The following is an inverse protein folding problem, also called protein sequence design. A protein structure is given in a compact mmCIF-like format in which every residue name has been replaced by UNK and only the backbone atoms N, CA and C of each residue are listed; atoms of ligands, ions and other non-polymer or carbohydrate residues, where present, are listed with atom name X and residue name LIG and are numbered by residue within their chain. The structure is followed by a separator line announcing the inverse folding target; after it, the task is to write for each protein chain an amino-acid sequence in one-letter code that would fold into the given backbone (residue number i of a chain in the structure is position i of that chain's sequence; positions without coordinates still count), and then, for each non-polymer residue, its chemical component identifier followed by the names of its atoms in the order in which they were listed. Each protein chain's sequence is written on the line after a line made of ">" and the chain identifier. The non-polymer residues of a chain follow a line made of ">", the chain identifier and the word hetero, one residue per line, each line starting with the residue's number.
data_IF_607516870380
#
_entry.id   IF_607516870380
#
_cell.length_a   1.000
_cell.length_b   1.000
_cell.length_c   1.000
_cell.angle_alpha   90.00
_cell.angle_beta   90.00
_cell.angle_gamma   90.00
#
_symmetry.space_group_name_H-M   'P 1'
#
loop_
_entity.id
_entity.type
_entity.pdbx_description
1 polymer ?
#
# COMPACT_ATOMS: atom_id res chain seq x y z
N UNK A 1 -11.06 -13.13 26.11
CA UNK A 1 -11.26 -12.71 24.76
C UNK A 1 -10.45 -11.16 24.97
N UNK A 2 -9.45 -11.27 23.94
CA UNK A 2 -8.13 -10.55 23.62
C UNK A 2 -8.71 -9.44 22.47
N UNK A 3 -8.82 -8.38 22.76
CA UNK A 3 -9.22 -7.29 21.87
C UNK A 3 -8.13 -7.71 20.53
N UNK A 4 -9.37 -7.26 19.43
CA UNK A 4 -8.80 -7.22 18.04
C UNK A 4 -7.90 -6.04 17.92
N UNK A 5 -6.84 -6.43 17.15
CA UNK A 5 -5.63 -5.04 17.22
C UNK A 5 -6.04 -4.46 15.17
N UNK A 6 -6.36 -3.30 14.97
CA UNK A 6 -6.78 -2.87 13.96
C UNK A 6 -4.48 -2.45 13.26
N UNK A 7 -5.19 -2.86 12.36
CA UNK A 7 -3.16 -2.35 11.53
C UNK A 7 -3.79 -1.47 10.27
N UNK A 8 -2.79 -0.23 10.35
CA UNK A 8 -2.90 0.64 9.78
C UNK A 8 -1.37 1.08 9.07
N UNK A 9 -1.36 0.64 7.52
CA UNK A 9 0.34 0.69 6.87
C UNK A 9 0.07 1.99 6.13
N UNK A 10 0.83 2.72 6.10
CA UNK A 10 0.92 3.73 5.49
C UNK A 10 1.88 3.83 4.26
N UNK A 11 1.78 4.19 3.47
CA UNK A 11 3.11 4.13 2.43
C UNK A 11 2.75 5.23 1.68
N UNK A 12 3.87 6.08 1.08
CA UNK A 12 3.91 7.30 0.59
C UNK A 12 5.41 7.07 -0.32
N UNK A 13 5.01 7.10 -1.62
CA UNK A 13 5.56 6.96 -3.29
C UNK A 13 6.86 8.03 -3.52
N UNK A 14 7.81 7.61 -3.74
CA UNK A 14 8.76 8.70 -4.26
C UNK A 14 9.21 9.58 -3.00
N UNK A 15 9.03 9.01 -1.80
CA UNK A 15 9.34 9.99 -0.77
C UNK A 15 10.76 10.06 -0.11
N UNK A 16 11.31 10.70 0.14
CA UNK A 16 13.19 11.24 0.46
C UNK A 16 12.99 11.07 1.89
N UNK A 17 14.08 10.23 2.57
CA UNK A 17 13.64 9.82 3.65
C UNK A 17 14.40 11.12 4.46
N UNK A 18 15.20 11.86 3.79
CA UNK A 18 14.92 13.72 4.58
C UNK A 18 14.09 14.57 4.55
N UNK A 19 12.81 14.20 3.95
CA UNK A 19 11.94 15.00 4.04
C UNK A 19 10.83 14.45 5.10
N UNK A 20 11.44 14.67 6.30
CA UNK A 20 11.09 15.05 8.04
C UNK A 20 11.20 15.63 8.93
N UNK A 21 10.73 17.16 9.35
CA UNK A 21 11.09 18.03 10.49
C UNK A 21 12.45 17.18 11.70
N UNK A 22 11.30 16.03 12.30
CA UNK A 22 12.44 15.10 13.28
C UNK A 22 13.77 14.35 12.70
N UNK A 23 13.62 13.97 12.04
CA UNK A 23 15.11 13.91 11.10
C UNK A 23 16.19 15.18 10.67
N UNK A 24 15.72 16.64 10.91
CA UNK A 24 16.22 17.92 11.04
C UNK A 24 16.70 18.88 9.96
N UNK A 25 15.24 18.51 9.10
CA UNK A 25 15.22 19.18 7.76
C UNK A 25 14.84 20.45 8.06
N UNK A 26 15.73 21.64 7.66
CA UNK A 26 15.95 22.92 7.56
C UNK A 26 14.69 23.81 7.39
N UNK A 27 13.94 23.34 6.50
CA UNK A 27 12.54 24.65 6.43
C UNK A 27 11.10 23.21 6.33
N UNK A 28 11.18 22.21 5.81
CA UNK A 28 9.59 21.60 5.58
C UNK A 28 9.58 21.13 7.39
N UNK A 29 8.03 21.43 7.37
CA UNK A 29 7.65 21.10 8.77
C UNK A 29 6.74 19.47 8.64
N UNK A 30 6.60 18.91 9.34
CA UNK A 30 5.78 17.75 9.02
C UNK A 30 5.18 17.48 10.75
N UNK A 31 4.69 18.41 11.01
CA UNK A 31 3.86 18.35 12.74
C UNK A 31 3.39 17.03 13.09
N UNK A 32 2.16 16.66 12.25
CA UNK A 32 1.48 15.37 12.40
C UNK A 32 2.81 14.30 12.16
N UNK A 33 4.01 14.27 11.70
CA UNK A 33 4.49 12.79 11.49
C UNK A 33 5.44 12.82 12.86
N UNK A 34 5.78 14.16 12.83
CA UNK A 34 6.48 14.28 14.06
C UNK A 34 5.53 13.81 15.25
N UNK A 35 4.71 13.85 15.40
CA UNK A 35 4.01 13.74 16.33
C UNK A 35 3.67 12.06 16.64
N UNK A 36 3.65 11.44 15.46
CA UNK A 36 3.49 9.91 14.95
C UNK A 36 4.59 9.55 15.41
N UNK A 37 6.44 10.01 15.18
CA UNK A 37 7.47 9.76 15.39
C UNK A 37 7.66 9.90 16.93
N UNK A 38 7.02 10.80 17.37
CA UNK A 38 6.90 10.72 19.38
C UNK A 38 6.20 10.23 19.92
N UNK A 39 5.32 9.33 19.49
CA UNK A 39 4.61 8.35 20.43
C UNK A 39 5.08 6.65 19.75
N UNK A 40 5.96 6.93 18.99
CA UNK A 40 6.01 5.50 18.26
C UNK A 40 7.58 5.43 17.81
N UNK A 41 8.08 4.28 17.41
CA UNK A 41 9.24 3.87 17.23
C UNK A 41 10.01 4.49 15.60
N UNK A 42 11.03 5.36 15.72
CA UNK A 42 11.63 6.22 14.20
C UNK A 42 12.71 5.32 13.91
N UNK A 43 12.53 4.76 12.84
CA UNK A 43 13.65 3.34 12.45
C UNK A 43 14.72 4.87 11.51
N UNK A 44 15.33 5.34 11.74
CA UNK A 44 16.53 5.93 11.24
C UNK A 44 17.36 5.43 10.04
N UNK A 45 17.72 4.27 9.70
CA UNK A 45 18.28 3.45 8.63
C UNK A 45 17.22 2.45 8.29
N UNK A 46 16.34 2.98 7.69
CA UNK A 46 15.45 2.18 7.05
C UNK A 46 15.27 2.31 5.24
N UNK A 47 15.99 1.18 4.54
CA UNK A 47 16.57 1.02 3.53
C UNK A 47 15.20 0.42 2.51
N UNK A 48 14.40 0.63 1.28
CA UNK A 48 13.72 -0.05 0.25
C UNK A 48 14.78 -0.81 -0.26
N UNK A 49 14.28 -2.26 -0.48
CA UNK A 49 14.97 -3.46 -1.26
C UNK A 49 15.53 -3.17 -2.18
N UNK A 50 14.67 -2.78 -3.28
CA UNK A 50 15.15 -2.56 -4.35
C UNK A 50 14.43 -1.19 -4.86
N UNK A 51 14.79 -0.05 -6.08
CA UNK A 51 14.34 0.40 -7.01
C UNK A 51 14.19 -0.23 -8.54
N UNK A 52 13.02 -0.17 -9.38
CA UNK A 52 11.94 0.75 -9.04
C UNK A 52 10.75 0.65 -8.70
N UNK A 53 9.84 1.23 -8.64
CA UNK A 53 8.73 1.16 -7.47
C UNK A 53 7.79 -0.02 -7.65
N UNK A 54 7.42 -0.88 -8.12
CA UNK A 54 6.79 -2.43 -8.66
C UNK A 54 7.79 -3.35 -7.74
N UNK A 55 8.58 -2.91 -8.32
CA UNK A 55 9.91 -4.13 -7.54
C UNK A 55 9.91 -4.14 -6.00
N UNK A 56 9.98 -2.32 -5.68
CA UNK A 56 10.26 -2.45 -4.19
C UNK A 56 9.03 -2.73 -3.65
N UNK A 57 7.38 -2.64 -3.66
CA UNK A 57 6.61 -2.83 -3.48
C UNK A 57 6.37 -4.30 -3.01
N UNK A 58 6.87 -5.43 -4.28
CA UNK A 58 6.61 -6.56 -4.39
C UNK A 58 7.39 -7.08 -2.85
N UNK A 59 8.82 -6.53 -3.04
CA UNK A 59 9.34 -7.01 -1.67
C UNK A 59 9.28 -6.55 -0.55
N UNK A 60 8.11 -4.97 -0.34
CA UNK A 60 8.04 -4.84 1.06
C UNK A 60 6.64 -5.74 1.04
N UNK A 61 5.62 -5.98 0.39
CA UNK A 61 4.23 -6.66 0.70
C UNK A 61 4.60 -8.15 0.65
N UNK A 62 5.44 -8.52 0.04
CA UNK A 62 6.30 -10.00 0.08
C UNK A 62 7.16 -10.58 1.15
N UNK A 63 7.29 -9.63 1.87
CA UNK A 63 8.72 -9.67 2.61
C UNK A 63 10.17 -10.43 2.23
N UNK A 64 10.21 -10.45 0.74
CA UNK A 64 10.96 -11.02 0.31
C UNK A 64 12.14 -10.73 -0.49
N UNK A 65 13.62 -10.59 -0.75
CA UNK A 65 14.46 -9.96 -1.85
C UNK A 65 14.10 -10.34 -3.21
N UNK A 66 14.19 -9.20 -3.55
CA UNK A 66 14.16 -9.12 -5.35
C UNK A 66 14.50 -10.09 -6.36
N UNK A 67 15.92 -10.61 -5.60
CA UNK A 67 16.16 -11.91 -6.45
C UNK A 67 15.87 -13.17 -6.12
N UNK A 68 14.82 -13.33 -5.16
CA UNK A 68 14.09 -14.71 -5.01
C UNK A 68 12.61 -14.03 -5.57
N UNK A 69 11.79 -13.17 -5.66
CA UNK A 69 10.09 -13.24 -6.11
C UNK A 69 10.86 -12.57 -7.52
N UNK A 70 11.67 -12.15 -8.03
CA UNK A 70 12.41 -11.95 -9.36
C UNK A 70 11.43 -10.97 -10.18
N UNK A 71 10.41 -10.18 -9.79
CA UNK A 71 9.98 -8.97 -10.20
C UNK A 71 10.86 -7.76 -10.29
N UNK A 72 11.90 -7.68 -11.18
CA UNK A 72 12.86 -6.52 -11.47
C UNK A 72 12.73 -5.50 -11.93
N UNK A 73 11.69 -5.40 -12.76
CA UNK A 73 11.36 -4.17 -13.25
C UNK A 73 9.70 -4.04 -12.91
N UNK A 74 9.10 -2.20 -13.27
CA UNK A 74 7.99 -2.10 -13.30
C UNK A 74 7.15 -2.73 -14.64
N UNK A 75 6.31 -3.92 -14.32
CA UNK A 75 5.36 -4.60 -15.43
C UNK A 75 6.07 -6.01 -15.46
N UNK A 76 6.91 -6.34 -14.82
CA UNK A 76 7.38 -7.64 -14.32
C UNK A 76 6.34 -8.29 -13.52
N UNK A 77 5.90 -9.55 -14.24
CA UNK A 77 4.60 -10.81 -13.39
C UNK A 77 5.86 -10.60 -12.14
N UNK A 78 4.60 -10.28 -10.95
CA UNK A 78 4.97 -11.36 -9.97
C UNK A 78 4.40 -12.71 -9.87
N UNK A 79 5.36 -13.86 -9.62
CA UNK A 79 4.71 -15.48 -9.67
C UNK A 79 3.56 -15.28 -8.49
N UNK A 80 2.76 -15.99 -9.09
CA UNK A 80 1.26 -16.54 -8.12
C UNK A 80 2.15 -16.95 -7.36
N UNK A 81 2.51 -17.92 -6.76
CA UNK A 81 2.92 -18.86 -5.75
C UNK A 81 3.65 -18.54 -4.54
N UNK A 82 3.82 -16.52 -4.40
CA UNK A 82 4.06 -16.47 -3.73
C UNK A 82 3.30 -15.71 -2.37
N UNK A 83 3.39 -15.68 -1.18
CA UNK A 83 2.32 -15.24 -0.45
C UNK A 83 2.72 -13.57 -0.25
N UNK A 84 1.81 -12.85 0.38
CA UNK A 84 1.89 -11.44 1.18
C UNK A 84 0.68 -11.44 1.98
N UNK A 85 1.18 -9.91 2.76
CA UNK A 85 1.10 -9.47 3.69
C UNK A 85 -0.41 -9.55 3.71
N UNK A 86 -1.21 -9.17 2.52
CA UNK A 86 -2.56 -9.41 2.49
C UNK A 86 -3.45 -10.84 2.39
N UNK A 87 -2.59 -11.67 1.69
CA UNK A 87 -2.69 -12.92 1.90
C UNK A 87 -3.08 -13.71 3.13
N UNK A 88 -1.46 -13.76 4.10
CA UNK A 88 -1.12 -13.74 5.45
C UNK A 88 -2.59 -13.21 6.30
N UNK A 89 -2.69 -12.02 6.83
CA UNK A 89 -3.79 -11.17 7.72
C UNK A 89 -5.12 -11.77 7.21
N UNK A 90 -5.63 -12.68 5.99
CA UNK A 90 -6.78 -13.24 5.99
C UNK A 90 -6.70 -14.59 6.63
N UNK A 91 -5.77 -14.95 7.00
CA UNK A 91 -5.82 -16.73 7.33
C UNK A 91 -5.98 -16.39 8.75
N UNK A 92 -5.66 -15.20 9.34
CA UNK A 92 -5.41 -14.46 10.99
C UNK A 92 -7.01 -13.83 10.91
N UNK A 93 -7.95 -13.73 9.36
CA UNK A 93 -9.26 -12.80 10.17
C UNK A 93 -9.63 -11.77 9.92
N UNK A 94 -8.55 -11.28 9.27
CA UNK A 94 -8.63 -9.69 9.16
C UNK A 94 -8.88 -9.46 7.28
N UNK A 95 -9.70 -8.43 7.26
CA UNK A 95 -9.94 -8.23 5.88
C UNK A 95 -9.35 -6.95 5.66
N UNK A 96 -8.03 -6.99 4.87
CA UNK A 96 -7.15 -5.62 4.35
C UNK A 96 -7.48 -5.19 3.15
N UNK A 97 -8.48 -3.98 3.83
CA UNK A 97 -8.32 -3.17 3.12
C UNK A 97 -7.62 -1.93 2.36
N UNK A 98 -7.65 -1.68 1.18
CA UNK A 98 -6.29 -0.69 0.46
C UNK A 98 -7.65 0.56 -0.18
N UNK A 99 -6.52 1.51 0.29
CA UNK A 99 -6.84 2.89 -0.39
C UNK A 99 -5.69 3.52 -1.17
N UNK A 100 -5.95 3.08 -2.52
CA UNK A 100 -4.76 3.47 -3.50
C UNK A 100 -4.59 2.23 -4.14
N UNK A 101 -3.17 1.97 -4.59
CA UNK A 101 -2.66 0.81 -5.34
C UNK A 101 -1.50 0.14 -5.20
N UNK A 102 -0.89 -0.96 -5.09
CA UNK A 102 -0.12 -1.66 -5.21
C UNK A 102 0.98 -1.51 -6.39
N UNK A 103 0.66 -1.62 -7.38
CA UNK A 103 1.93 -1.32 -8.69
C UNK A 103 2.39 -2.22 -9.10
N UNK A 104 1.41 -3.76 -8.98
CA UNK A 104 1.44 -5.23 -8.77
C UNK A 104 0.99 -5.90 -10.35
N UNK A 105 2.26 -6.20 -10.82
CA UNK A 105 1.68 -7.21 -12.17
C UNK A 105 1.24 -8.36 -12.18
N UNK A 106 -0.19 -9.15 -12.35
CA UNK A 106 -0.41 -10.36 -12.36
C UNK A 106 0.48 -11.61 -12.95
N UNK A 107 0.82 -12.28 -12.22
CA UNK A 107 1.37 -13.59 -13.31
C UNK A 107 0.51 -13.71 -14.26
N UNK A 108 0.65 -13.80 -15.63
CA UNK A 108 -0.15 -13.99 -16.76
C UNK A 108 -0.45 -15.69 -16.82
N UNK A 109 -0.04 -16.56 -16.27
CA UNK A 109 -0.30 -18.05 -16.09
C UNK A 109 -1.39 -18.06 -15.56
N UNK A 110 -2.00 -17.64 -14.40
CA UNK A 110 -3.18 -17.74 -13.82
C UNK A 110 -4.36 -16.95 -14.04
N UNK A 111 -3.70 -16.15 -15.22
CA UNK A 111 -4.92 -15.33 -15.55
C UNK A 111 -5.70 -15.70 -16.96
N UNK A 112 -7.24 -16.01 -17.09
CA UNK A 112 -7.43 -16.50 -18.40
C UNK A 112 -6.70 -16.02 -19.61
N UNK A 113 -6.65 -16.47 -20.78
CA UNK A 113 -6.36 -15.48 -22.09
C UNK A 113 -6.69 -14.45 -22.80
N UNK A 114 -8.03 -14.22 -22.68
CA UNK A 114 -8.38 -12.84 -23.47
C UNK A 114 -8.87 -11.89 -21.87
N UNK A 115 -7.90 -11.79 -20.73
CA UNK A 115 -8.56 -10.94 -19.72
C UNK A 115 -7.64 -9.92 -19.45
N UNK A 116 -8.04 -8.80 -19.42
CA UNK A 116 -7.75 -7.55 -20.20
C UNK A 116 -6.41 -6.90 -18.80
N UNK A 117 -6.46 -7.99 -17.68
CA UNK A 117 -5.76 -7.62 -16.70
C UNK A 117 -4.10 -7.89 -17.28
N UNK A 118 -3.91 -9.07 -18.15
CA UNK A 118 -2.72 -9.18 -18.74
C UNK A 118 -2.18 -8.27 -19.46
N UNK A 119 -2.67 -7.20 -19.94
CA UNK A 119 -2.13 -5.85 -20.70
C UNK A 119 -1.94 -4.75 -19.76
N UNK A 120 -2.36 -4.98 -18.27
CA UNK A 120 -2.07 -3.87 -17.36
C UNK A 120 -0.76 -4.14 -16.64
N UNK A 121 -0.01 -3.52 -16.67
CA UNK A 121 1.35 -3.00 -15.77
C UNK A 121 1.35 -2.94 -14.09
N UNK A 122 0.05 -2.35 -13.97
CA UNK A 122 -0.23 -1.60 -12.38
C UNK A 122 -2.03 -2.12 -11.86
N UNK A 123 -1.73 -3.54 -11.27
CA UNK A 123 -3.01 -4.07 -10.65
C UNK A 123 -2.84 -3.97 -9.28
N UNK A 124 -4.31 -4.61 -8.39
CA UNK A 124 -3.81 -4.56 -7.04
C UNK A 124 -3.42 -5.77 -6.71
N UNK A 125 -2.72 -5.74 -5.89
CA UNK A 125 -1.67 -7.34 -4.81
C UNK A 125 -3.20 -8.02 -4.74
N UNK A 126 -3.28 -9.21 -4.90
CA UNK A 126 -3.79 -10.34 -4.71
C UNK A 126 -4.31 -10.49 -3.39
N UNK A 127 -5.26 -10.66 -2.23
CA UNK A 127 -5.48 -10.48 -1.13
C UNK A 127 -5.97 -9.19 -0.54
N UNK A 128 -5.93 -7.64 -1.20
CA UNK A 128 -6.27 -6.71 -0.55
C UNK A 128 -8.20 -6.34 -1.44
N UNK A 129 -8.36 -5.64 -0.31
CA UNK A 129 -10.29 -5.22 -1.16
C UNK A 129 -9.73 -3.56 -1.12
N UNK A 130 -9.75 -3.34 -2.73
CA UNK A 130 -9.50 -1.97 -2.94
C UNK A 130 -10.65 -1.42 -2.95
N UNK A 131 -10.78 -0.41 -1.46
CA UNK A 131 -11.72 0.64 -1.37
C UNK A 131 -12.09 1.70 -2.11
N UNK A 132 -10.79 2.17 -2.31
CA UNK A 132 -11.10 3.55 -3.22
C UNK A 132 -9.51 3.39 -4.35
N UNK A 133 -9.84 3.71 -5.35
CA UNK A 133 -8.46 3.26 -6.14
C UNK A 133 -7.20 4.62 -6.53
N UNK A 134 -6.22 4.32 -6.41
CA UNK A 134 -5.37 6.03 -6.11
C UNK A 134 -5.52 6.72 -7.66
N UNK A 135 -4.55 6.96 -8.09
CA UNK A 135 -4.24 8.02 -9.26
C UNK A 135 -3.77 7.09 -10.01
N UNK A 136 -3.44 6.12 -10.26
CA UNK A 136 -2.50 5.18 -11.11
C UNK A 136 -3.83 4.26 -11.50
N UNK A 137 -5.19 4.56 -11.04
CA UNK A 137 -5.98 3.78 -11.71
C UNK A 137 -6.32 2.41 -11.99
N UNK A 138 -5.30 2.10 -10.41
CA UNK A 138 -5.90 0.11 -10.42
C UNK A 138 -7.34 0.43 -10.44
N UNK A 139 -7.99 -1.24 -11.14
CA UNK A 139 -9.66 -1.49 -11.00
C UNK A 139 -9.30 -2.88 -10.59
N UNK A 140 -9.42 -3.71 -9.65
CA UNK A 140 -9.90 -5.02 -8.81
C UNK A 140 -10.61 -5.19 -9.47
N UNK A 141 -11.29 -5.96 -10.62
CA UNK A 141 -11.89 -6.62 -11.33
C UNK A 141 -12.32 -7.27 -10.41
N UNK A 142 -13.41 -7.30 -9.48
CA UNK A 142 -14.47 -7.73 -8.16
C UNK A 142 -14.36 -7.52 -7.11
N UNK A 143 -15.37 -6.45 -7.62
CA UNK A 143 -16.66 -6.43 -6.44
C UNK A 143 -17.78 -7.02 -6.42
N UNK A 144 -17.64 -8.25 -5.43
CA UNK A 144 -18.44 -8.85 -4.93
C UNK A 144 -17.94 -10.01 -4.04
N UNK A 145 -18.07 -9.53 -2.98
CA UNK A 145 -18.62 -9.81 -1.55
C UNK A 145 -18.70 -8.52 -1.13
N UNK A 146 -19.54 -7.73 -0.44
CA UNK A 146 -19.05 -6.66 0.93
C UNK A 146 -19.93 -7.59 2.03
N UNK A 147 -18.89 -8.19 2.42
CA UNK A 147 -18.89 -8.83 4.28
C UNK A 147 -19.20 -7.42 5.16
N UNK A 148 -19.83 -7.67 6.34
CA UNK A 148 -20.28 -7.11 7.15
C UNK A 148 -19.27 -4.88 7.20
N UNK A 149 -19.77 -4.30 6.30
CA UNK A 149 -19.18 -3.42 6.27
C UNK A 149 -18.27 -2.76 7.13
N UNK A 150 -16.61 -2.67 6.87
CA UNK A 150 -15.50 -1.82 7.48
C UNK A 150 -16.10 -0.92 8.20
N UNK A 151 -16.50 -0.46 9.34
CA UNK A 151 -16.87 0.67 9.80
C UNK A 151 -15.27 1.68 9.88
N UNK A 152 -15.23 2.11 8.87
CA UNK A 152 -14.48 3.18 8.51
C UNK A 152 -15.19 3.93 10.02
N UNK A 153 -14.13 4.05 11.37
CA UNK A 153 -14.53 5.01 12.06
C UNK A 153 -15.18 6.66 11.63
N UNK A 154 -16.44 6.89 11.60
CA UNK A 154 -16.52 8.39 11.09
C UNK A 154 -16.29 9.37 11.45
N UNK A 155 -15.43 9.39 12.54
CA UNK A 155 -14.52 10.68 13.71
C UNK A 155 -13.30 11.05 12.95
N UNK A 156 -12.65 9.76 11.70
CA UNK A 156 -11.65 10.30 11.31
C UNK A 156 -11.77 11.26 9.91
N UNK A 157 -13.25 10.88 9.70
CA UNK A 157 -13.46 11.56 8.49
C UNK A 157 -13.72 13.35 8.68
N UNK A 158 -13.80 13.58 9.96
CA UNK A 158 -14.39 15.09 10.54
C UNK A 158 -12.97 16.01 10.23
N UNK A 159 -11.89 15.04 10.25
CA UNK A 159 -10.60 16.07 10.11
C UNK A 159 -10.31 16.35 8.95
N UNK A 160 -11.35 15.75 7.79
CA UNK A 160 -10.65 16.03 6.39
C UNK A 160 -11.98 17.14 5.51
N UNK A 161 -10.96 18.31 5.23
CA UNK A 161 -11.65 19.04 4.31
C UNK A 161 -12.43 18.45 3.21
N UNK A 162 -14.00 19.37 2.39
CA UNK A 162 -14.88 18.90 1.68
C UNK A 162 -13.57 18.69 0.15
N UNK A 163 -14.12 18.27 -0.49
CA UNK A 163 -13.47 18.44 -2.06
C UNK A 163 -14.14 19.72 -2.55
N UNK A 164 -12.78 20.53 -2.99
CA UNK A 164 -12.36 21.69 -3.25
C UNK A 164 -11.73 22.60 -2.34
N UNK A 165 -11.37 22.35 -1.01
CA UNK A 165 -10.38 23.21 -0.08
C UNK A 165 -8.99 23.10 -0.58
N UNK A 166 -8.54 24.07 -1.20
CA UNK A 166 -7.10 24.66 -1.38
C UNK A 166 -6.17 23.95 -0.26
N UNK A 167 -4.88 23.31 -0.06
CA UNK A 167 -3.96 22.71 0.94
C UNK A 167 -3.50 24.14 0.44
N UNK A 168 -2.75 25.18 1.36
CA UNK A 168 -1.96 25.93 1.15
C UNK A 168 -0.75 25.27 1.14
N UNK A 169 0.28 25.07 0.06
CA UNK A 169 1.49 24.73 -0.09
C UNK A 169 2.24 25.39 0.82
N UNK A 170 2.95 25.15 1.98
CA UNK A 170 4.11 25.25 2.51
C UNK A 170 4.55 23.71 3.33
#
# INVERSE_FOLDING_TARGET
>A
MTKSINILLITADQWRAECLSTLGHPVLKTPHLDALAADGVLFRNHYAQCVPCGPSRASLLTGMYMMNHRSVCNGTPLDARFSNIGLEVRKLGYEPGLIGYTDTTYDPRVLPELDSSRERYSNVMPGFVQLVPGSEGGSSGAASALGPAIRINRDAARHFPPPGAHWPCV
#
